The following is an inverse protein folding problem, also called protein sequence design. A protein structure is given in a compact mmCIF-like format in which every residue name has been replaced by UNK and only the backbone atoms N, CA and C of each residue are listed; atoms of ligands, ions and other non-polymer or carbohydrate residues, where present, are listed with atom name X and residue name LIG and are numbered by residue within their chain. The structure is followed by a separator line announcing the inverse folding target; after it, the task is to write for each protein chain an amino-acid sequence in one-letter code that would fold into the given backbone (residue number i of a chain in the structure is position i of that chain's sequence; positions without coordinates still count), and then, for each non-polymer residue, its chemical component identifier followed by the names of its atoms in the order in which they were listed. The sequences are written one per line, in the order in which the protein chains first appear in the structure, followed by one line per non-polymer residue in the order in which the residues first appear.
data_IF_889409883151
#
_entry.id   IF_889409883151
#
_cell.length_a   1.000
_cell.length_b   1.000
_cell.length_c   1.000
_cell.angle_alpha   90.00
_cell.angle_beta   90.00
_cell.angle_gamma   90.00
#
_symmetry.space_group_name_H-M   'P 1'
#
loop_
_entity.id
_entity.type
_entity.pdbx_description
1 polymer ?
#
# COMPACT_ATOMS: atom_id res chain seq x y z
N UNK A 1 33.96 7.17 -29.40
CA UNK A 1 32.55 6.42 -29.74
C UNK A 1 33.17 5.43 -28.25
N UNK A 2 31.89 5.53 -26.69
CA UNK A 2 32.27 4.68 -25.87
C UNK A 2 30.93 4.29 -25.65
N UNK A 3 31.32 2.65 -25.71
CA UNK A 3 29.90 1.59 -25.52
C UNK A 3 29.60 1.73 -24.05
N UNK A 4 28.26 2.64 -23.55
CA UNK A 4 28.28 1.87 -22.18
C UNK A 4 27.64 0.45 -22.24
N UNK A 5 28.72 -0.14 -21.55
CA UNK A 5 28.45 -1.59 -21.07
C UNK A 5 27.12 -1.34 -19.78
N UNK A 6 26.05 -1.38 -20.31
CA UNK A 6 24.78 -1.85 -19.44
C UNK A 6 25.10 -3.45 -18.89
N UNK A 7 25.69 -3.54 -17.83
CA UNK A 7 25.52 -4.41 -16.33
C UNK A 7 24.32 -4.69 -16.72
N UNK A 8 23.69 -5.11 -17.60
CA UNK A 8 22.24 -5.81 -17.29
C UNK A 8 22.17 -6.99 -16.11
N UNK A 9 21.25 -6.67 -15.29
CA UNK A 9 21.06 -7.67 -14.23
C UNK A 9 20.18 -8.71 -15.10
N UNK A 10 20.83 -10.41 -15.05
CA UNK A 10 20.32 -11.04 -16.16
C UNK A 10 19.07 -11.85 -15.33
N UNK A 11 17.90 -11.89 -16.04
CA UNK A 11 16.67 -12.25 -15.08
C UNK A 11 16.86 -14.22 -15.56
N UNK A 12 17.15 -14.11 -13.50
CA UNK A 12 17.29 -15.33 -13.36
C UNK A 12 15.95 -16.19 -13.02
N UNK A 13 15.31 -16.27 -13.58
CA UNK A 13 13.67 -16.96 -13.74
C UNK A 13 13.51 -18.31 -13.45
N UNK A 14 14.16 -19.12 -13.48
CA UNK A 14 14.30 -20.48 -12.86
C UNK A 14 14.95 -20.95 -11.96
N UNK A 15 15.40 -20.25 -11.31
CA UNK A 15 16.33 -20.67 -10.39
C UNK A 15 15.92 -19.61 -9.13
N UNK A 16 15.12 -18.79 -9.34
CA UNK A 16 14.76 -17.39 -8.42
C UNK A 16 13.59 -18.70 -7.53
N UNK A 17 12.48 -19.30 -8.37
CA UNK A 17 11.40 -20.24 -7.53
C UNK A 17 11.39 -21.38 -6.53
N UNK A 18 13.01 -21.96 -7.25
CA UNK A 18 13.34 -22.78 -6.71
C UNK A 18 14.09 -22.57 -5.36
N UNK A 19 14.72 -21.74 -5.37
CA UNK A 19 15.50 -20.61 -4.15
C UNK A 19 14.32 -20.30 -3.03
N UNK A 20 13.30 -19.56 -3.68
CA UNK A 20 12.15 -19.24 -2.47
C UNK A 20 11.72 -20.51 -2.09
N UNK A 21 11.04 -21.64 -2.55
CA UNK A 21 10.68 -22.84 -1.95
C UNK A 21 11.74 -23.32 -1.05
N UNK A 22 12.94 -23.75 -0.82
CA UNK A 22 14.00 -23.84 -0.48
C UNK A 22 13.98 -23.15 1.11
N UNK A 23 13.83 -21.91 0.77
CA UNK A 23 14.09 -20.81 1.84
C UNK A 23 13.00 -21.05 2.54
N UNK A 24 11.02 -20.88 2.18
CA UNK A 24 9.88 -21.05 2.64
C UNK A 24 10.25 -22.50 3.53
N UNK A 25 10.52 -23.60 2.92
CA UNK A 25 10.84 -24.76 3.46
C UNK A 25 12.03 -24.71 4.67
N UNK A 26 12.65 -24.21 4.61
CA UNK A 26 14.03 -24.28 5.99
C UNK A 26 13.12 -24.24 7.36
N UNK A 27 13.49 -25.03 8.11
CA UNK A 27 12.74 -25.46 9.26
C UNK A 27 12.15 -24.37 10.37
N UNK A 28 13.46 -22.95 10.46
CA UNK A 28 13.85 -21.66 11.44
C UNK A 28 12.84 -21.30 10.78
N UNK A 29 12.08 -20.68 9.48
CA UNK A 29 11.17 -19.83 8.60
C UNK A 29 9.57 -20.71 8.82
N UNK A 30 9.62 -21.76 8.58
CA UNK A 30 8.53 -22.70 9.04
C UNK A 30 7.98 -22.72 10.14
N UNK A 31 8.66 -22.79 11.55
CA UNK A 31 8.47 -22.15 12.67
C UNK A 31 8.30 -20.78 12.79
N UNK A 32 8.66 -19.46 12.18
CA UNK A 32 8.26 -18.00 12.23
C UNK A 32 6.89 -18.37 11.88
N UNK A 33 6.91 -18.47 10.58
CA UNK A 33 5.28 -18.74 9.80
C UNK A 33 4.19 -19.86 11.23
N UNK A 34 4.59 -20.49 11.83
CA UNK A 34 3.84 -21.35 12.52
C UNK A 34 3.83 -20.52 13.83
N UNK A 35 4.45 -20.14 14.40
CA UNK A 35 3.96 -18.99 15.59
C UNK A 35 3.26 -18.08 15.31
N UNK A 36 3.41 -17.33 13.65
CA UNK A 36 2.41 -16.10 13.65
C UNK A 36 1.05 -16.62 13.17
N UNK A 37 0.87 -17.81 12.22
CA UNK A 37 -0.17 -17.96 11.76
C UNK A 37 -0.73 -19.11 12.39
N UNK A 38 -0.32 -19.88 12.95
CA UNK A 38 -0.74 -21.59 13.52
C UNK A 38 -1.46 -22.29 12.73
N UNK A 39 -2.70 -22.52 12.43
CA UNK A 39 -3.04 -23.10 11.34
C UNK A 39 -3.38 -22.86 9.89
N UNK A 40 -2.85 -21.31 9.55
CA UNK A 40 -3.41 -20.30 8.47
C UNK A 40 -2.11 -20.64 7.80
N UNK A 41 -0.71 -21.34 8.30
CA UNK A 41 0.45 -21.08 7.78
C UNK A 41 0.62 -21.65 7.00
N UNK A 42 0.24 -22.95 6.14
CA UNK A 42 0.32 -23.26 5.05
C UNK A 42 -0.69 -23.01 3.60
N UNK A 43 -1.86 -22.06 3.90
CA UNK A 43 -2.19 -21.68 3.56
C UNK A 43 -1.46 -20.17 2.48
N UNK A 44 -0.44 -19.73 3.61
CA UNK A 44 -0.35 -18.00 3.87
C UNK A 44 0.90 -18.77 3.18
N UNK A 45 1.80 -19.42 3.36
CA UNK A 45 3.20 -20.13 2.53
C UNK A 45 2.60 -20.15 1.19
N UNK A 46 1.72 -20.74 0.60
CA UNK A 46 1.02 -21.02 -0.66
C UNK A 46 1.29 -20.09 -0.98
N UNK A 47 0.25 -19.00 -0.72
CA UNK A 47 -0.29 -17.47 -1.15
C UNK A 47 0.95 -16.56 -1.17
N UNK A 48 2.23 -16.84 -0.53
CA UNK A 48 3.87 -16.24 -0.91
C UNK A 48 3.96 -16.84 -2.79
N UNK A 49 4.67 -17.90 -2.81
CA UNK A 49 4.39 -18.37 -3.72
C UNK A 49 3.54 -18.17 -5.00
N UNK A 50 2.20 -18.36 -5.16
CA UNK A 50 1.50 -17.77 -5.78
C UNK A 50 1.64 -16.15 -6.57
N UNK A 51 1.69 -15.59 -5.11
CA UNK A 51 2.15 -13.90 -5.62
C UNK A 51 3.62 -13.88 -6.05
N UNK A 52 4.33 -14.84 -6.11
CA UNK A 52 5.59 -14.42 -6.81
C UNK A 52 5.81 -15.22 -8.07
N UNK A 53 4.92 -16.09 -8.54
CA UNK A 53 4.39 -16.86 -9.80
C UNK A 53 3.73 -15.39 -10.76
N UNK A 54 3.03 -14.80 -9.87
CA UNK A 54 2.10 -13.83 -10.65
C UNK A 54 2.67 -12.34 -10.78
N UNK A 55 3.96 -11.98 -10.29
CA UNK A 55 4.27 -10.86 -10.54
C UNK A 55 6.08 -10.79 -10.83
N UNK A 56 6.05 -10.37 -11.44
CA UNK A 56 7.68 -10.46 -12.84
C UNK A 56 8.63 -9.01 -11.82
N UNK A 57 7.58 -8.31 -11.35
CA UNK A 57 8.95 -7.52 -10.56
C UNK A 57 9.04 -8.16 -8.99
N UNK A 58 8.65 -9.00 -8.35
CA UNK A 58 8.88 -9.79 -7.35
C UNK A 58 10.25 -10.31 -7.62
N UNK A 59 9.64 -11.47 -9.06
CA UNK A 59 11.01 -12.20 -9.44
C UNK A 59 12.20 -11.54 -9.65
N UNK A 60 12.35 -9.95 -9.95
CA UNK A 60 13.49 -9.70 -9.76
C UNK A 60 14.41 -9.68 -8.30
N UNK A 61 13.49 -9.61 -7.39
CA UNK A 61 13.85 -9.34 -5.80
C UNK A 61 14.44 -10.69 -5.45
N UNK A 62 15.69 -10.23 -4.12
CA UNK A 62 16.38 -11.33 -3.26
C UNK A 62 14.99 -12.26 -2.73
N UNK A 63 14.80 -13.54 -2.62
CA UNK A 63 13.94 -14.36 -2.87
C UNK A 63 13.78 -14.24 -0.83
N UNK A 64 14.68 -13.94 -0.27
CA UNK A 64 15.12 -14.07 1.26
C UNK A 64 14.45 -12.90 1.68
N UNK A 65 14.14 -11.75 1.08
CA UNK A 65 13.75 -10.18 0.98
C UNK A 65 12.49 -10.49 1.27
N UNK A 66 11.75 -11.33 0.19
CA UNK A 66 10.35 -11.31 -0.11
C UNK A 66 9.78 -12.16 0.87
N UNK A 67 10.33 -13.55 1.60
CA UNK A 67 10.17 -13.93 2.72
C UNK A 67 9.54 -13.41 4.52
N UNK A 68 11.05 -12.51 4.27
CA UNK A 68 11.21 -10.88 5.64
C UNK A 68 10.12 -10.06 5.41
N UNK A 69 9.80 -10.07 4.62
CA UNK A 69 8.41 -9.00 3.89
C UNK A 69 6.87 -9.58 4.15
N UNK A 70 7.24 -10.74 3.61
CA UNK A 70 5.92 -11.62 4.07
C UNK A 70 5.52 -12.25 5.36
N UNK A 71 6.66 -12.18 6.20
CA UNK A 71 6.82 -12.68 7.69
C UNK A 71 5.85 -11.38 8.22
N UNK A 72 6.23 -10.16 8.06
CA UNK A 72 5.60 -8.97 8.60
C UNK A 72 4.14 -8.81 8.76
N UNK A 73 3.85 -9.39 6.78
CA UNK A 73 2.22 -9.48 7.26
C UNK A 73 1.92 -10.59 8.16
N UNK A 74 2.02 -11.92 7.81
CA UNK A 74 2.16 -13.17 8.74
C UNK A 74 1.95 -12.55 10.28
N UNK A 75 2.87 -11.97 10.96
CA UNK A 75 2.84 -11.40 11.83
C UNK A 75 1.74 -10.51 12.61
N UNK A 76 0.57 -9.72 11.09
CA UNK A 76 -0.25 -9.00 11.80
C UNK A 76 -1.78 -9.87 11.28
N UNK A 77 -1.00 -11.47 10.51
CA UNK A 77 -2.30 -12.16 10.24
C UNK A 77 -3.12 -11.35 9.37
N UNK A 78 -2.51 -10.99 8.29
CA UNK A 78 -2.82 -9.99 7.13
C UNK A 78 -2.71 -10.88 5.92
N UNK A 79 -3.76 -11.42 5.30
CA UNK A 79 -3.42 -12.07 3.84
C UNK A 79 -2.87 -11.21 2.89
N UNK A 80 -1.64 -11.55 2.31
CA UNK A 80 -1.22 -11.11 0.99
C UNK A 80 -2.14 -11.26 -0.50
N UNK A 81 -2.66 -11.59 -0.48
CA UNK A 81 -3.73 -11.81 -1.39
C UNK A 81 -4.27 -10.33 -2.31
N UNK A 82 -3.73 -10.14 -3.51
CA UNK A 82 -3.98 -8.73 -3.66
C UNK A 82 -5.64 -8.32 -4.16
N UNK A 83 -6.10 -9.36 -4.62
CA UNK A 83 -7.33 -9.36 -4.35
C UNK A 83 -8.40 -8.58 -3.34
N UNK A 84 -7.62 -9.25 -2.25
CA UNK A 84 -8.60 -8.93 -0.94
C UNK A 84 -8.18 -7.59 -0.43
N UNK A 85 -6.95 -6.94 -0.76
CA UNK A 85 -6.56 -5.59 -0.58
C UNK A 85 -6.06 -5.54 1.15
N UNK A 86 -5.67 -6.55 1.43
CA UNK A 86 -5.55 -5.94 3.12
C UNK A 86 -4.17 -6.08 3.32
N UNK A 87 -3.16 -6.69 2.59
CA UNK A 87 -1.75 -6.41 2.73
C UNK A 87 -1.32 -6.28 1.02
N UNK A 88 -0.06 -5.80 0.91
CA UNK A 88 0.61 -5.92 -0.52
C UNK A 88 2.10 -6.05 -0.37
N UNK A 89 3.04 -6.97 -1.21
CA UNK A 89 4.48 -6.48 -1.27
C UNK A 89 4.51 -6.46 -2.30
N UNK A 90 5.45 -4.88 -2.92
CA UNK A 90 5.59 -3.73 -3.14
C UNK A 90 7.07 -3.59 -3.96
N UNK A 91 7.13 -3.20 -5.28
CA UNK A 91 8.86 -3.69 -5.47
C UNK A 91 8.76 -2.25 -5.54
N UNK A 92 9.92 -1.76 -4.66
CA UNK A 92 10.27 0.13 -4.87
C UNK A 92 11.79 -0.24 -5.89
N UNK A 93 12.57 0.00 -6.72
CA UNK A 93 13.59 0.58 -7.29
C UNK A 93 14.67 1.66 -6.59
N UNK A 94 14.83 1.10 -5.11
CA UNK A 94 15.53 2.10 -4.14
C UNK A 94 17.18 2.30 -4.62
N UNK A 95 17.94 3.67 -4.82
CA UNK A 95 18.91 3.82 -4.72
C UNK A 95 19.89 3.49 -4.06
N UNK A 96 21.08 2.41 -4.15
CA UNK A 96 22.26 2.30 -3.23
C UNK A 96 23.29 2.22 -3.60
N UNK A 97 24.25 3.08 -2.67
CA UNK A 97 25.38 3.13 -2.86
C UNK A 97 26.16 2.15 -2.94
N UNK A 98 26.83 1.44 -3.89
CA UNK A 98 27.62 0.70 -4.15
C UNK A 98 29.19 0.78 -4.39
N UNK A 99 30.11 0.40 -4.15
CA UNK A 99 31.45 0.81 -4.10
C UNK A 99 32.23 -0.15 -5.61
N UNK A 100 32.56 0.12 -6.99
CA UNK A 100 32.70 -0.55 -7.51
C UNK A 100 34.21 -0.84 -7.54
N UNK A 101 34.18 -2.11 -7.25
CA UNK A 101 35.51 -3.20 -7.45
C UNK A 101 36.93 -2.83 -8.18
N UNK A 102 35.98 -2.83 -9.59
CA UNK A 102 37.17 -2.07 -10.42
C UNK A 102 37.72 -0.52 -10.66
N UNK A 103 36.83 0.54 -10.07
CA UNK A 103 36.98 1.70 -10.51
C UNK A 103 37.58 2.13 -9.01
N UNK A 104 37.02 1.68 -7.94
CA UNK A 104 37.40 2.29 -6.59
C UNK A 104 36.36 3.08 -6.16
N UNK A 105 35.62 3.48 -7.19
CA UNK A 105 34.34 4.78 -6.49
C UNK A 105 33.25 4.11 -6.35
N UNK A 106 32.30 5.10 -5.61
CA UNK A 106 31.00 4.71 -4.88
C UNK A 106 30.07 4.86 -6.25
N UNK A 107 29.35 4.14 -7.01
CA UNK A 107 28.38 4.41 -7.92
C UNK A 107 26.67 4.29 -6.66
N UNK A 108 25.70 4.87 -7.46
CA UNK A 108 24.67 4.50 -7.11
C UNK A 108 23.80 3.52 -8.28
N UNK A 109 23.32 2.46 -7.58
CA UNK A 109 22.90 1.57 -8.55
C UNK A 109 20.99 1.19 -7.77
N UNK A 110 20.34 1.01 -9.31
CA UNK A 110 18.94 0.55 -8.55
C UNK A 110 18.51 -0.77 -8.23
N UNK A 111 17.98 -0.99 -6.57
CA UNK A 111 18.18 -2.78 -6.26
C UNK A 111 16.65 -2.52 -6.32
N UNK A 112 15.97 -3.52 -7.12
CA UNK A 112 14.49 -3.75 -6.62
C UNK A 112 14.70 -4.36 -5.62
N UNK A 113 13.61 -3.75 -4.33
CA UNK A 113 13.42 -4.10 -2.77
C UNK A 113 11.90 -4.05 -2.72
N UNK A 114 11.86 -5.45 -2.22
CA UNK A 114 10.31 -5.97 -1.94
C UNK A 114 10.02 -4.69 -0.40
N UNK A 115 8.91 -4.43 -0.44
CA UNK A 115 8.14 -4.07 0.85
C UNK A 115 6.93 -4.18 1.00
N UNK A 116 6.62 -4.79 2.32
CA UNK A 116 5.73 -5.20 2.74
C UNK A 116 4.53 -3.47 3.32
N UNK A 117 3.56 -3.62 2.48
CA UNK A 117 2.51 -2.28 2.49
C UNK A 117 0.64 -3.03 2.94
N UNK A 118 0.69 -2.30 4.61
CA UNK A 118 -0.97 -2.58 4.56
C UNK A 118 -1.86 -2.08 3.99
N UNK A 119 -2.87 -2.39 3.71
CA UNK A 119 -3.84 -1.98 2.57
C UNK A 119 -4.55 -1.25 3.34
N UNK A 120 -5.88 -0.36 3.57
CA UNK A 120 -6.69 0.07 4.06
C UNK A 120 -7.53 -0.85 4.46
N UNK A 121 -7.77 -1.85 3.98
CA UNK A 121 -8.65 -2.92 4.54
C UNK A 121 -7.91 -3.61 5.09
N UNK A 122 -6.67 -3.79 5.50
CA UNK A 122 -5.49 -4.29 6.47
C UNK A 122 -5.68 -3.33 7.97
N UNK A 123 -5.94 -2.30 7.67
CA UNK A 123 -5.75 -1.13 8.57
C UNK A 123 -7.22 -1.24 9.37
N UNK A 124 -8.26 -1.41 8.73
CA UNK A 124 -9.53 -1.67 9.28
C UNK A 124 -9.59 -3.08 9.95
N UNK A 125 -9.28 -3.69 9.41
CA UNK A 125 -9.08 -4.92 10.29
C UNK A 125 -8.24 -5.14 11.52
N UNK A 126 -7.60 -5.14 11.35
CA UNK A 126 -6.53 -4.46 12.87
C UNK A 126 -6.93 -3.61 13.66
N UNK A 127 -7.73 -2.50 13.30
CA UNK A 127 -8.74 -1.67 14.56
C UNK A 127 -9.72 -2.71 14.93
N UNK A 128 -10.30 -3.30 13.89
CA UNK A 128 -11.61 -4.47 14.23
C UNK A 128 -11.23 -5.32 15.25
N UNK A 129 -9.87 -5.95 14.98
CA UNK A 129 -9.33 -7.04 16.21
C UNK A 129 -8.88 -6.09 17.65
N UNK A 130 -9.12 -4.81 17.74
CA UNK A 130 -8.65 -4.23 18.74
C UNK A 130 -9.80 -4.41 19.99
N UNK A 131 -11.00 -4.79 19.05
CA UNK A 131 -12.25 -4.49 20.11
C UNK A 131 -12.82 -3.40 20.98
N UNK A 132 -12.19 -2.09 20.21
CA UNK A 132 -12.68 -0.91 20.82
C UNK A 132 -13.60 0.18 20.32
N UNK A 133 -13.57 -0.67 18.74
CA UNK A 133 -14.22 0.49 18.28
C UNK A 133 -15.70 0.17 17.84
N UNK A 134 -16.25 1.13 18.19
CA UNK A 134 -17.99 1.14 18.36
C UNK A 134 -17.91 0.85 16.63
N UNK A 135 -17.68 2.06 15.67
CA UNK A 135 -18.50 2.61 14.60
C UNK A 135 -16.82 2.83 13.76
N UNK A 136 -16.85 2.59 12.59
CA UNK A 136 -15.59 2.95 11.45
C UNK A 136 -16.33 3.28 10.50
N UNK A 137 -16.34 4.50 10.24
CA UNK A 137 -17.34 4.73 8.62
C UNK A 137 -16.18 5.96 7.69
N UNK A 138 -16.20 5.53 6.32
CA UNK A 138 -15.68 6.31 5.53
C UNK A 138 -16.49 6.32 4.35
N UNK A 139 -17.12 7.59 3.68
CA UNK A 139 -17.89 8.00 2.40
C UNK A 139 -17.54 9.16 1.98
N UNK A 140 -18.33 10.00 0.68
CA UNK A 140 -18.64 10.74 0.07
C UNK A 140 -19.26 11.16 0.65
N UNK A 141 -18.96 13.29 0.48
CA UNK A 141 -19.76 14.41 0.74
C UNK A 141 -20.04 14.57 -0.07
N UNK A 142 -21.48 14.72 -0.55
CA UNK A 142 -22.39 15.48 -1.63
C UNK A 142 -22.34 16.59 -1.27
N UNK A 143 -22.67 17.84 -2.43
CA UNK A 143 -23.04 19.28 -2.92
C UNK A 143 -24.44 19.03 -2.12
N UNK A 144 -24.08 20.30 -0.61
CA UNK A 144 -25.56 20.75 -0.11
C UNK A 144 -25.69 19.67 1.29
N UNK A 145 -24.88 18.64 1.92
CA UNK A 145 -24.71 17.79 3.01
C UNK A 145 -23.92 18.39 3.93
N UNK A 146 -22.89 18.91 3.19
CA UNK A 146 -21.72 19.47 4.09
C UNK A 146 -22.61 21.07 4.89
N UNK A 147 -22.70 21.18 6.06
CA UNK A 147 -23.13 22.13 6.90
C UNK A 147 -22.12 23.02 7.82
N UNK A 148 -21.30 22.54 8.61
CA UNK A 148 -20.06 22.25 9.00
C UNK A 148 -18.88 21.98 9.39
N UNK A 149 -18.42 22.53 9.15
CA UNK A 149 -16.60 22.41 9.98
C UNK A 149 -16.20 22.87 11.09
N UNK A 150 -16.32 22.11 12.34
CA UNK A 150 -15.36 23.02 13.39
C UNK A 150 -14.16 22.48 13.86
N UNK A 151 -12.84 23.31 13.19
CA UNK A 151 -11.36 22.87 13.41
C UNK A 151 -10.93 23.17 14.74
N UNK A 152 -11.69 23.80 15.75
CA UNK A 152 -11.41 23.09 16.61
C UNK A 152 -12.09 22.24 17.62
N UNK A 153 -12.83 21.62 17.93
CA UNK A 153 -13.42 20.79 18.07
C UNK A 153 -13.60 19.41 17.31
N UNK A 154 -13.36 19.69 15.81
CA UNK A 154 -12.58 18.32 15.34
C UNK A 154 -14.56 18.05 14.23
N UNK A 155 -15.72 18.10 15.33
CA UNK A 155 -16.74 18.38 14.35
C UNK A 155 -16.91 18.79 12.96
N UNK A 156 -17.81 17.86 12.14
CA UNK A 156 -18.46 18.07 11.38
C UNK A 156 -19.57 17.25 11.08
N UNK A 157 -20.79 18.70 10.33
CA UNK A 157 -21.77 18.15 10.80
C UNK A 157 -22.54 17.84 8.76
N UNK A 158 -22.74 16.45 8.64
CA UNK A 158 -23.12 16.06 6.88
C UNK A 158 -24.75 16.15 7.28
N UNK A 159 -25.68 16.95 7.96
CA UNK A 159 -26.70 16.68 8.01
C UNK A 159 -27.79 17.79 6.62
N UNK A 160 -26.61 18.47 6.06
CA UNK A 160 -27.51 19.31 5.14
C UNK A 160 -28.23 18.20 4.25
N UNK A 161 -28.62 18.75 3.48
CA UNK A 161 -29.82 18.41 2.36
C UNK A 161 -28.84 18.42 0.94
N UNK A 162 -28.79 16.88 0.89
CA UNK A 162 -27.93 16.63 -0.62
C UNK A 162 -28.94 17.72 -1.77
N UNK A 163 -27.89 18.15 -2.35
CA UNK A 163 -28.60 19.32 -4.17
C UNK A 163 -27.71 18.59 -4.88
N UNK A 164 -27.41 18.00 -5.15
CA UNK A 164 -26.54 17.27 -6.44
C UNK A 164 -25.69 15.76 -6.20
N UNK A 165 -25.69 15.20 -7.45
CA UNK A 165 -24.27 14.13 -6.70
C UNK A 165 -22.96 14.20 -7.08
N UNK A 166 -23.19 15.53 -6.98
CA UNK A 166 -21.37 16.44 -7.10
C UNK A 166 -20.41 16.04 -5.82
N UNK A 167 -19.70 15.40 -6.17
CA UNK A 167 -18.70 14.82 -4.58
C UNK A 167 -18.42 16.26 -4.42
N UNK A 168 -18.21 16.68 -3.32
CA UNK A 168 -17.39 17.86 -2.47
C UNK A 168 -16.66 17.31 -1.40
N UNK A 169 -16.46 16.34 -1.12
CA UNK A 169 -15.61 15.91 -0.47
C UNK A 169 -15.54 14.30 -0.08
N UNK A 170 -14.70 13.89 1.29
CA UNK A 170 -14.74 12.62 1.42
C UNK A 170 -14.86 12.97 2.82
N UNK A 171 -14.99 11.76 4.31
CA UNK A 171 -14.94 11.79 5.68
C UNK A 171 -14.57 10.48 5.79
N UNK A 172 -13.95 10.78 7.16
CA UNK A 172 -13.80 9.36 7.71
C UNK A 172 -13.58 9.68 9.27
N UNK A 173 -14.79 8.47 9.85
CA UNK A 173 -15.35 9.21 11.08
C UNK A 173 -15.42 7.45 11.91
N UNK A 174 -14.13 7.56 13.15
CA UNK A 174 -14.50 6.73 14.16
C UNK A 174 -15.22 7.03 15.50
N UNK A 175 -15.70 5.97 16.26
CA UNK A 175 -16.08 6.06 18.32
C UNK A 175 -15.70 5.00 18.51
N UNK A 176 -14.74 5.11 19.41
CA UNK A 176 -14.20 4.17 20.06
C UNK A 176 -15.40 3.81 21.21
N UNK A 177 -15.60 2.57 21.74
CA UNK A 177 -16.43 1.97 23.08
C UNK A 177 -16.45 3.08 24.22
N UNK A 178 -15.48 3.79 24.49
CA UNK A 178 -15.03 4.85 25.98
C UNK A 178 -15.72 6.00 25.21
N UNK A 179 -16.40 6.23 24.33
CA UNK A 179 -17.62 7.34 23.85
C UNK A 179 -16.44 8.92 23.39
N UNK A 180 -14.97 8.43 23.15
CA UNK A 180 -14.21 9.11 22.15
C UNK A 180 -14.11 9.19 20.59
N UNK A 181 -15.01 10.30 19.90
CA UNK A 181 -15.13 9.82 18.69
C UNK A 181 -13.83 11.01 17.89
N UNK A 182 -13.68 11.03 16.66
CA UNK A 182 -13.14 11.95 15.61
C UNK A 182 -13.60 12.05 14.08
N UNK A 183 -13.83 13.17 13.88
CA UNK A 183 -14.38 13.06 12.51
C UNK A 183 -12.71 13.87 11.52
N UNK A 184 -12.99 13.20 10.33
CA UNK A 184 -11.48 13.74 9.71
C UNK A 184 -12.44 14.00 8.29
N UNK A 185 -12.65 15.59 7.70
CA UNK A 185 -12.68 16.06 6.70
C UNK A 185 -12.06 16.40 5.66
N UNK A 186 -12.10 15.91 4.32
CA UNK A 186 -10.97 16.48 2.79
C UNK A 186 -12.11 17.34 2.08
N UNK A 187 -11.74 18.45 1.90
CA UNK A 187 -12.15 18.59 0.51
C UNK A 187 -11.92 18.11 -1.03
N UNK A 188 -12.29 17.77 -1.33
CA UNK A 188 -11.89 17.41 -3.37
C UNK A 188 -10.48 17.89 -3.46
N UNK A 189 -10.89 19.37 -3.43
CA UNK A 189 -9.46 20.40 -3.57
C UNK A 189 -8.02 20.11 -2.24
N UNK A 190 -8.18 19.72 -1.18
CA UNK A 190 -7.53 19.38 -0.32
C UNK A 190 -7.15 17.63 -0.29
N UNK A 191 -7.92 16.34 -0.74
CA UNK A 191 -7.44 15.63 -1.20
C UNK A 191 -6.36 15.45 -2.61
N UNK A 192 -6.83 16.33 -3.37
CA UNK A 192 -6.04 16.25 -4.78
C UNK A 192 -4.82 16.80 -4.00
N UNK A 193 -4.32 17.51 -3.85
CA UNK A 193 -3.54 18.42 -2.78
C UNK A 193 -2.34 17.33 -2.19
N UNK A 194 -3.45 16.82 -1.18
CA UNK A 194 -2.87 15.33 -0.34
C UNK A 194 -2.58 14.56 -1.46
N UNK A 195 -2.50 14.16 -2.27
CA UNK A 195 -2.89 13.02 -3.67
C UNK A 195 -0.89 13.84 -4.20
N UNK A 196 -1.45 14.75 -4.56
CA UNK A 196 -0.16 15.49 -5.85
C UNK A 196 0.95 15.33 -4.38
N UNK A 197 1.11 15.34 -2.84
CA UNK A 197 2.29 15.83 -2.52
C UNK A 197 2.75 14.16 -2.22
N UNK A 198 1.76 12.99 -1.79
CA UNK A 198 1.99 11.56 -1.20
C UNK A 198 1.84 10.35 -2.29
N UNK A 199 1.32 10.48 -3.84
CA UNK A 199 0.76 9.38 -4.26
C UNK A 199 1.98 9.41 -5.34
N UNK A 200 2.90 8.38 -5.30
CA UNK A 200 3.78 7.88 -6.38
C UNK A 200 3.98 8.24 -7.94
N UNK A 201 2.51 7.70 -8.18
CA UNK A 201 2.10 7.95 -9.74
C UNK A 201 1.74 9.34 -10.23
N UNK A 202 1.37 10.08 -9.34
CA UNK A 202 1.47 11.59 -9.53
C UNK A 202 2.38 12.69 -10.25
N UNK A 203 2.54 12.56 -11.48
CA UNK A 203 3.45 13.71 -11.85
C UNK A 203 3.74 15.26 -11.20
N UNK A 204 4.81 15.68 -11.18
CA UNK A 204 5.35 17.09 -10.38
C UNK A 204 4.73 18.27 -10.93
N UNK A 205 4.42 17.82 -12.67
CA UNK A 205 4.13 19.20 -12.85
C UNK A 205 2.19 18.90 -13.76
N UNK A 206 1.47 18.08 -12.60
CA UNK A 206 0.37 18.12 -13.37
C UNK A 206 0.00 18.92 -11.98
N UNK A 207 -1.19 19.59 -12.87
CA UNK A 207 -1.78 20.87 -11.58
C UNK A 207 -2.56 20.34 -10.80
N UNK A 208 -3.15 20.98 -9.40
CA UNK A 208 -4.18 20.39 -8.92
C UNK A 208 -5.77 20.06 -10.05
N UNK A 209 -6.00 21.77 -10.35
CA UNK A 209 -7.46 21.23 -11.09
C UNK A 209 -7.50 20.23 -12.56
N UNK A 210 -6.19 19.65 -12.93
CA UNK A 210 -5.94 18.25 -13.48
C UNK A 210 -6.33 16.85 -12.96
N UNK A 211 -5.98 17.44 -11.49
CA UNK A 211 -6.26 15.94 -10.51
C UNK A 211 -7.75 15.95 -10.91
N UNK A 212 -8.43 17.01 -9.95
CA UNK A 212 -9.79 17.16 -10.25
C UNK A 212 -10.50 16.11 -11.01
N UNK A 213 -10.09 17.07 -12.43
CA UNK A 213 -10.97 16.36 -13.74
C UNK A 213 -10.84 15.21 -13.71
N UNK A 214 -9.34 14.84 -13.73
CA UNK A 214 -9.26 13.00 -13.96
C UNK A 214 -9.96 12.26 -12.80
N UNK A 215 -10.01 12.72 -11.46
CA UNK A 215 -11.26 12.48 -10.49
C UNK A 215 -12.49 11.81 -10.79
N UNK A 216 -12.93 13.46 -11.00
CA UNK A 216 -14.29 13.18 -11.42
C UNK A 216 -14.66 12.68 -12.91
N UNK A 217 -13.74 12.65 -13.96
CA UNK A 217 -13.81 11.64 -15.12
C UNK A 217 -13.63 10.30 -15.10
N UNK A 218 -13.51 9.49 -13.71
CA UNK A 218 -13.23 8.32 -13.29
C UNK A 218 -11.88 7.56 -13.67
N UNK A 219 -10.86 8.25 -13.69
CA UNK A 219 -9.45 8.18 -13.96
C UNK A 219 -8.53 7.57 -13.01
N UNK A 220 -8.47 5.92 -12.63
CA UNK A 220 -8.19 5.48 -11.43
C UNK A 220 -6.62 5.17 -11.44
N UNK A 221 -5.95 5.47 -10.16
CA UNK A 221 -4.52 5.35 -10.46
C UNK A 221 -3.78 4.17 -10.65
N UNK A 222 -3.11 3.92 -11.15
CA UNK A 222 -2.64 2.07 -11.48
C UNK A 222 -1.72 2.54 -10.26
N UNK A 223 -1.43 3.10 -9.50
CA UNK A 223 -0.71 3.29 -8.30
C UNK A 223 -1.24 1.99 -7.06
N UNK A 224 -0.46 1.00 -6.83
CA UNK A 224 -0.78 0.20 -5.35
C UNK A 224 -0.93 1.17 -3.91
N UNK A 225 -2.03 1.74 -3.33
CA UNK A 225 -2.08 2.38 -1.96
C UNK A 225 -3.30 3.32 -2.49
N UNK A 226 -3.09 3.92 -4.08
CA UNK A 226 -3.91 4.71 -4.75
C UNK A 226 -4.99 4.26 -5.76
N UNK A 227 -5.84 3.26 -4.58
CA UNK A 227 -7.39 2.72 -5.81
C UNK A 227 -8.55 3.61 -5.39
N UNK A 228 -8.39 4.60 -6.42
CA UNK A 228 -9.47 5.77 -5.49
C UNK A 228 -10.17 6.38 -6.87
N UNK A 229 -10.67 6.45 -7.36
CA UNK A 229 -11.74 7.99 -7.53
C UNK A 229 -11.15 8.78 -6.51
N UNK A 230 -10.98 10.01 -6.84
CA UNK A 230 -10.57 10.93 -5.69
C UNK A 230 -12.11 10.98 -4.89
#
# INVERSE_FOLDING_TARGET
MAEKNQIAAQPQTTGGLAKLKTILNAPSVQEQFQNALAENKDLFVASIIDLYNGDKSLQTCQPAQIVSEALKAAVLDLPINRALGFAYIVVYNNKKKVRNEQTGRDEWIKVPTPTFIPGYKGYIQLAMRTGQYRTINADFVYEGELRTVNRLSGEVALDGKKTSDKIVGYFCYFELLNGYSKTLFMSVEDMAKYAKRYAPGIKQDTTIAQLIEKANNGVVSKSVGWEGNF
#
